data_IF_617021906340
#
_entry.id   IF_617021906340
#
_cell.length_a   1.000
_cell.length_b   1.000
_cell.length_c   1.000
_cell.angle_alpha   90.00
_cell.angle_beta   90.00
_cell.angle_gamma   90.00
#
_symmetry.space_group_name_H-M   'P 1'
#
loop_
_entity.id
_entity.type
_entity.pdbx_description
1 polymer ?
#
# COMPACT_ATOMS: atom_id res chain seq x y z
N UNK A 1 -14.69 7.68 27.05
CA UNK A 1 -13.93 8.15 25.68
C UNK A 1 -12.84 7.48 25.31
N UNK A 2 -12.70 7.21 23.93
CA UNK A 2 -11.59 6.61 23.47
C UNK A 2 -11.17 7.39 21.67
N UNK A 3 -9.71 6.82 21.25
CA UNK A 3 -9.73 7.26 19.86
C UNK A 3 -9.17 6.46 18.85
N UNK A 4 -9.75 6.76 17.98
CA UNK A 4 -9.00 6.08 16.75
C UNK A 4 -8.30 7.19 16.06
N UNK A 5 -6.64 6.70 15.57
CA UNK A 5 -5.27 7.28 15.06
C UNK A 5 -5.35 7.20 13.83
N UNK A 6 -4.81 7.77 12.79
CA UNK A 6 -4.31 7.64 11.69
C UNK A 6 -2.79 8.08 11.68
N UNK A 7 -2.36 8.91 12.20
CA UNK A 7 -1.71 9.65 12.07
C UNK A 7 -0.15 8.80 12.34
N UNK A 8 0.66 8.75 11.30
CA UNK A 8 1.68 8.06 11.59
C UNK A 8 3.12 8.97 12.12
N UNK A 9 3.04 10.55 12.70
CA UNK A 9 3.92 11.18 13.19
C UNK A 9 4.31 11.21 14.83
N UNK A 10 2.93 10.75 15.47
CA UNK A 10 2.85 10.89 16.88
C UNK A 10 3.10 9.48 17.23
N UNK A 11 4.26 9.13 18.06
CA UNK A 11 4.54 7.91 19.33
C UNK A 11 3.02 7.20 19.46
N UNK A 12 3.33 5.69 18.87
CA UNK A 12 1.70 5.62 19.79
C UNK A 12 2.21 5.05 21.74
N UNK A 13 3.69 5.21 22.01
CA UNK A 13 4.06 4.74 23.47
C UNK A 13 3.30 6.34 24.32
N UNK A 14 3.71 7.62 23.26
CA UNK A 14 2.65 8.99 23.79
C UNK A 14 0.96 8.72 23.77
N UNK A 15 0.22 8.07 22.89
CA UNK A 15 -1.17 7.67 22.95
C UNK A 15 -1.24 6.84 24.26
N UNK A 16 -0.21 5.45 24.27
CA UNK A 16 -0.43 4.94 25.46
C UNK A 16 -0.71 5.40 27.03
N UNK A 17 0.31 6.14 26.98
CA UNK A 17 0.26 7.27 28.44
C UNK A 17 -1.33 8.47 28.45
N UNK A 18 -1.95 8.17 27.63
CA UNK A 18 -3.36 9.01 27.68
C UNK A 18 -3.93 7.65 28.35
N UNK A 19 -4.71 8.17 29.52
CA UNK A 19 -5.47 7.20 30.14
C UNK A 19 -7.12 7.20 29.42
N UNK A 20 -7.32 6.94 28.23
CA UNK A 20 -8.03 6.30 27.25
C UNK A 20 -8.24 4.93 26.23
N UNK A 21 -8.81 4.63 26.28
CA UNK A 21 -8.57 3.57 24.93
C UNK A 21 -8.26 4.25 23.50
N UNK A 22 -6.87 3.63 22.85
CA UNK A 22 -6.72 4.22 21.65
C UNK A 22 -6.71 2.81 20.73
N UNK A 23 -7.05 2.71 19.59
CA UNK A 23 -6.56 1.90 18.57
C UNK A 23 -6.32 2.81 17.50
N UNK A 24 -5.22 1.94 16.59
CA UNK A 24 -4.16 2.33 15.69
C UNK A 24 -4.80 2.30 14.03
N UNK A 25 -4.60 2.14 12.85
CA UNK A 25 -4.92 2.22 11.62
C UNK A 25 -3.56 2.08 11.02
N UNK A 26 -3.17 1.31 10.33
CA UNK A 26 -1.95 1.10 9.51
C UNK A 26 -0.72 1.38 10.46
N UNK A 27 -0.60 0.58 11.65
CA UNK A 27 -0.07 0.83 12.87
C UNK A 27 0.42 -0.52 13.55
N UNK A 28 1.62 -1.13 13.86
CA UNK A 28 1.91 -2.26 14.24
C UNK A 28 3.31 -1.86 15.41
N UNK A 29 2.85 -1.89 16.84
CA UNK A 29 3.77 -1.89 18.13
C UNK A 29 3.32 -2.16 19.59
N UNK A 30 4.19 -2.26 19.85
CA UNK A 30 3.82 -2.98 21.56
C UNK A 30 3.10 -2.42 22.51
N UNK A 31 2.61 -1.07 22.07
CA UNK A 31 1.68 0.66 23.09
C UNK A 31 0.51 0.22 22.64
N UNK A 32 -0.44 0.11 21.91
CA UNK A 32 -1.54 0.37 21.47
C UNK A 32 -2.24 -1.20 20.43
N UNK A 33 -3.35 -0.72 20.26
CA UNK A 33 -4.05 -2.02 19.28
C UNK A 33 -4.75 -1.57 17.98
N UNK A 34 -4.21 -2.01 16.96
CA UNK A 34 -4.59 -1.52 15.84
C UNK A 34 -4.88 -2.73 14.78
N UNK A 35 -5.87 -1.94 13.51
CA UNK A 35 -6.21 -3.11 12.66
C UNK A 35 -5.16 -1.86 11.44
N UNK A 36 -4.86 -2.89 10.60
CA UNK A 36 -3.84 -2.90 9.42
C UNK A 36 -4.24 -3.46 7.87
N UNK A 37 -4.01 -3.33 7.18
CA UNK A 37 -4.52 -3.96 5.72
C UNK A 37 -2.90 -5.18 6.09
N UNK A 38 -3.28 -6.08 5.08
CA UNK A 38 -2.38 -6.95 4.99
C UNK A 38 -1.76 -6.64 4.05
N UNK A 39 -0.41 -6.12 3.91
CA UNK A 39 0.28 -5.37 2.89
C UNK A 39 1.12 -6.37 2.26
N UNK A 40 1.55 -7.24 3.39
CA UNK A 40 2.09 -8.22 2.31
C UNK A 40 1.25 -9.17 1.31
N UNK A 41 0.15 -9.48 1.60
CA UNK A 41 -0.75 -10.16 0.96
C UNK A 41 -1.00 -9.35 0.05
N UNK A 42 -1.15 -7.74 -0.06
CA UNK A 42 -0.79 -6.81 -1.27
C UNK A 42 -0.11 -6.94 -2.46
N UNK A 43 1.22 -7.07 -1.74
CA UNK A 43 2.36 -7.26 -2.68
C UNK A 43 2.51 -8.76 -2.90
N UNK A 44 2.01 -9.73 -2.49
CA UNK A 44 1.66 -11.01 -3.36
C UNK A 44 0.52 -11.03 -4.83
N UNK A 45 -0.37 -10.45 -4.23
CA UNK A 45 -1.26 -9.96 -5.38
C UNK A 45 -0.73 -9.31 -6.40
N UNK A 46 -0.29 -8.53 -6.46
CA UNK A 46 0.27 -7.36 -7.13
C UNK A 46 1.19 -8.56 -7.96
N UNK A 47 2.11 -8.88 -7.34
CA UNK A 47 3.60 -9.59 -8.06
C UNK A 47 2.46 -10.40 -9.05
N UNK A 48 1.88 -11.44 -8.02
CA UNK A 48 1.07 -12.53 -8.90
C UNK A 48 0.48 -12.53 -9.88
N UNK A 49 -0.40 -11.23 -10.40
CA UNK A 49 -0.96 -10.45 -11.28
C UNK A 49 -0.16 -10.12 -12.61
N UNK A 50 1.17 -9.64 -12.20
CA UNK A 50 1.99 -9.53 -13.30
C UNK A 50 3.13 -10.28 -13.93
N UNK A 51 2.95 -11.58 -13.46
CA UNK A 51 3.34 -12.96 -13.86
C UNK A 51 2.17 -13.75 -14.81
N UNK A 52 0.66 -13.89 -14.08
CA UNK A 52 -0.19 -14.41 -14.85
C UNK A 52 -0.30 -13.71 -16.25
N UNK A 53 -0.16 -12.20 -16.41
CA UNK A 53 -0.16 -11.39 -18.08
C UNK A 53 1.17 -11.06 -18.41
N UNK A 54 2.10 -12.06 -18.15
CA UNK A 54 3.54 -12.16 -18.84
C UNK A 54 3.92 -11.42 -18.82
N UNK A 55 4.36 -10.54 -17.57
CA UNK A 55 4.94 -8.92 -17.77
C UNK A 55 6.67 -10.05 -18.04
N UNK A 56 7.73 -9.50 -19.01
CA UNK A 56 9.36 -9.45 -18.53
C UNK A 56 9.86 -9.63 -17.59
N UNK A 57 9.49 -8.63 -16.74
CA UNK A 57 10.14 -7.94 -15.78
C UNK A 57 9.09 -7.10 -14.97
N UNK A 58 9.44 -7.68 -13.46
CA UNK A 58 8.55 -7.31 -12.48
C UNK A 58 9.19 -6.04 -11.71
N UNK A 59 8.25 -4.77 -11.65
CA UNK A 59 9.05 -3.63 -10.67
C UNK A 59 8.14 -3.47 -9.49
N UNK A 60 8.73 -3.19 -8.63
CA UNK A 60 7.79 -2.59 -7.74
C UNK A 60 8.91 -1.28 -6.82
N UNK A 61 8.01 -0.05 -7.37
CA UNK A 61 8.55 1.23 -6.53
C UNK A 61 7.79 1.60 -5.58
N UNK A 62 8.23 2.01 -4.40
CA UNK A 62 7.97 2.21 -2.99
C UNK A 62 9.14 3.06 -2.30
N UNK A 63 8.85 4.04 -1.44
CA UNK A 63 9.47 4.52 -0.29
C UNK A 63 10.38 3.64 0.75
N UNK A 64 12.04 3.98 0.77
CA UNK A 64 12.84 3.06 1.68
C UNK A 64 12.21 3.39 3.21
N UNK A 65 11.03 2.54 3.70
CA UNK A 65 10.49 2.73 5.16
C UNK A 65 10.91 1.13 5.72
N UNK A 66 11.25 1.79 7.04
CA UNK A 66 11.85 0.63 7.95
C UNK A 66 10.34 -0.60 7.82
N UNK A 67 10.92 -1.98 8.32
CA UNK A 67 10.15 -3.14 8.45
C UNK A 67 8.96 -3.20 9.22
N UNK A 68 9.39 -1.84 10.86
CA UNK A 68 8.13 -1.78 11.90
C UNK A 68 7.29 -0.89 11.01
N UNK A 69 6.86 -0.62 10.00
CA UNK A 69 5.88 -0.05 8.64
C UNK A 69 5.15 -0.72 8.81
N UNK A 70 3.77 -1.36 8.73
CA UNK A 70 2.89 -2.05 8.14
C UNK A 70 3.05 -2.29 6.13
N UNK A 71 3.43 -0.84 6.14
CA UNK A 71 3.51 -1.14 4.60
C UNK A 71 4.82 -1.66 4.02
N UNK A 72 5.34 -1.61 4.66
CA UNK A 72 6.61 -2.48 3.98
C UNK A 72 6.50 -3.93 3.76
N UNK A 73 5.67 -4.13 4.35
CA UNK A 73 5.13 -6.06 3.73
C UNK A 73 4.73 -5.77 2.37
N UNK A 74 4.42 -4.96 1.76
CA UNK A 74 4.01 -4.75 0.39
C UNK A 74 5.19 -5.20 -0.46
N UNK A 75 6.56 -4.53 0.28
CA UNK A 75 7.90 -4.73 -0.42
C UNK A 75 8.00 -6.58 -0.62
N UNK A 76 7.98 -6.99 0.78
CA UNK A 76 8.29 -8.21 1.02
C UNK A 76 7.51 -9.30 0.18
N UNK A 77 6.12 -9.26 0.33
CA UNK A 77 5.08 -9.57 -0.19
C UNK A 77 4.99 -9.84 -1.79
N UNK A 78 5.98 -8.64 -2.55
CA UNK A 78 6.22 -8.82 -4.11
C UNK A 78 7.30 -9.70 -4.31
N UNK A 79 8.47 -9.07 -3.46
CA UNK A 79 9.55 -9.36 -3.06
C UNK A 79 9.46 -11.35 -3.34
N UNK A 80 9.60 -11.72 -1.99
CA UNK A 80 9.32 -13.75 -2.04
C UNK A 80 8.85 -13.67 -3.04
N UNK A 81 7.28 -13.26 -3.83
CA UNK A 81 6.62 -13.93 -4.71
C UNK A 81 7.46 -14.13 -6.21
N UNK A 82 7.93 -13.06 -5.84
CA UNK A 82 9.11 -12.94 -7.58
C UNK A 82 10.30 -14.23 -7.56
N UNK A 83 11.17 -14.40 -5.98
CA UNK A 83 11.93 -14.84 -5.72
C UNK A 83 11.62 -16.53 -5.68
N UNK A 84 10.80 -16.67 -5.19
CA UNK A 84 9.99 -18.22 -4.96
C UNK A 84 9.49 -18.89 -6.61
N UNK A 85 9.35 -18.01 -7.17
CA UNK A 85 8.96 -17.88 -8.92
C UNK A 85 10.17 -18.01 -9.93
N UNK A 86 11.55 -17.61 -9.00
CA UNK A 86 12.15 -17.20 -9.85
C UNK A 86 12.54 -16.51 -11.23
N UNK A 87 11.41 -15.62 -11.00
CA UNK A 87 10.24 -14.29 -12.49
C UNK A 87 11.54 -13.28 -12.23
N UNK A 88 12.38 -12.48 -13.06
CA UNK A 88 12.83 -11.37 -12.60
C UNK A 88 12.22 -10.20 -12.28
N UNK A 89 12.91 -9.55 -11.81
CA UNK A 89 12.36 -8.08 -10.50
C UNK A 89 13.01 -7.23 -10.44
N UNK A 90 12.60 -5.95 -10.26
CA UNK A 90 13.48 -4.95 -9.60
C UNK A 90 13.03 -4.23 -8.36
N UNK A 91 13.67 -3.72 -7.28
CA UNK A 91 12.91 -3.24 -6.51
C UNK A 91 13.62 -1.83 -6.06
N UNK A 92 12.71 -0.46 -6.52
CA UNK A 92 13.33 0.47 -6.61
C UNK A 92 12.60 1.18 -5.51
N UNK A 93 13.58 1.48 -4.17
CA UNK A 93 13.57 2.06 -3.22
C UNK A 93 13.89 3.71 -3.23
N UNK A 94 13.29 4.83 -3.19
CA UNK A 94 13.12 6.10 -3.67
C UNK A 94 12.37 6.59 -3.06
N UNK A 95 12.64 8.42 -2.74
CA UNK A 95 11.96 9.23 -2.30
C UNK A 95 11.02 9.80 -3.53
N UNK A 96 9.76 9.70 -3.60
CA UNK A 96 9.21 10.19 -4.84
C UNK A 96 8.78 11.49 -4.37
N UNK A 97 8.88 12.13 -3.52
CA UNK A 97 8.92 13.85 -3.04
C UNK A 97 7.34 13.75 -1.71
N UNK A 98 7.13 15.00 -1.81
CA UNK A 98 5.94 15.16 -0.96
C UNK A 98 4.98 16.50 -1.74
N UNK A 99 5.08 16.76 -2.73
CA UNK A 99 4.12 17.47 -3.97
C UNK A 99 4.14 16.99 -5.02
N UNK A 100 3.03 17.15 -5.58
CA UNK A 100 2.43 16.66 -7.01
C UNK A 100 3.62 16.74 -8.09
N UNK A 101 4.57 17.76 -7.84
CA UNK A 101 5.27 18.46 -8.82
C UNK A 101 6.76 17.70 -8.77
N UNK A 102 7.16 17.30 -7.76
CA UNK A 102 8.00 16.26 -6.96
C UNK A 102 7.66 15.18 -7.43
N UNK A 103 6.87 14.59 -7.18
CA UNK A 103 6.47 13.09 -7.72
C UNK A 103 6.52 13.05 -9.10
N UNK A 104 5.84 14.24 -10.05
CA UNK A 104 5.96 13.93 -11.34
C UNK A 104 7.66 14.01 -12.16
N UNK A 105 8.39 14.82 -11.13
CA UNK A 105 9.58 14.75 -11.70
C UNK A 105 10.30 13.74 -11.56
N UNK A 106 10.13 12.80 -10.00
CA UNK A 106 10.95 11.41 -10.08
C UNK A 106 10.28 10.57 -10.86
N UNK A 107 9.19 10.80 -10.85
CA UNK A 107 8.64 9.29 -11.63
C UNK A 107 8.53 9.54 -13.18
N UNK A 108 9.03 10.62 -13.88
CA UNK A 108 9.77 10.99 -15.15
C UNK A 108 10.94 10.71 -15.05
N UNK A 109 11.50 10.85 -13.83
CA UNK A 109 13.05 10.74 -14.45
C UNK A 109 13.18 9.15 -14.37
N UNK A 110 12.82 8.23 -13.30
CA UNK A 110 12.09 6.68 -13.31
C UNK A 110 11.69 5.84 -14.62
N UNK A 111 10.66 6.48 -15.22
CA UNK A 111 10.43 6.47 -16.54
C UNK A 111 11.79 6.37 -17.72
N UNK A 112 12.46 7.50 -17.83
CA UNK A 112 13.70 7.36 -18.03
C UNK A 112 15.00 6.28 -18.14
N UNK A 113 14.81 6.23 -17.16
CA UNK A 113 15.68 4.87 -16.51
C UNK A 113 15.10 3.30 -17.01
N UNK A 114 14.17 3.30 -16.46
CA UNK A 114 13.22 1.91 -17.26
C UNK A 114 13.45 1.60 -18.50
N UNK A 115 12.75 2.78 -19.50
CA UNK A 115 12.78 2.81 -20.99
C UNK A 115 14.39 2.24 -21.09
N UNK A 116 15.44 2.76 -20.39
CA UNK A 116 16.99 2.90 -21.12
C UNK A 116 17.17 1.22 -20.50
N UNK A 117 16.94 0.92 -19.36
CA UNK A 117 17.23 -0.27 -18.43
C UNK A 117 16.58 -1.74 -19.25
N UNK A 118 15.45 -1.45 -19.95
CA UNK A 118 14.87 -2.28 -20.12
C UNK A 118 13.86 -2.08 -21.32
N UNK A 119 14.61 -1.98 -22.76
CA UNK A 119 14.00 -1.47 -24.08
C UNK A 119 13.14 -2.54 -24.41
N UNK A 120 12.16 -2.66 -25.13
CA UNK A 120 11.14 -3.44 -25.95
C UNK A 120 10.45 -4.52 -25.06
N UNK A 121 10.81 -4.55 -23.48
CA UNK A 121 10.32 -5.44 -22.63
C UNK A 121 9.15 -5.22 -22.10
N UNK A 122 8.23 -6.15 -21.90
CA UNK A 122 7.03 -6.06 -21.46
C UNK A 122 7.09 -5.65 -19.85
N UNK A 123 6.83 -4.46 -19.01
CA UNK A 123 7.14 -4.11 -17.70
C UNK A 123 6.22 -3.91 -16.59
N UNK A 124 6.31 -4.65 -15.75
CA UNK A 124 5.32 -4.47 -14.70
C UNK A 124 5.30 -4.20 -13.88
N UNK A 125 4.98 -3.04 -13.26
CA UNK A 125 4.78 -2.03 -12.64
C UNK A 125 3.95 -1.79 -11.28
N UNK A 126 4.37 -2.05 -10.48
CA UNK A 126 3.71 -1.87 -8.78
C UNK A 126 4.06 -0.82 -8.23
N UNK A 127 2.97 0.38 -8.63
CA UNK A 127 3.63 1.56 -7.77
C UNK A 127 2.94 1.26 -6.28
N UNK A 128 3.65 2.44 -4.94
CA UNK A 128 3.07 2.75 -3.87
C UNK A 128 1.69 2.72 -3.47
N UNK A 129 1.22 3.39 -4.73
CA UNK A 129 -0.36 4.01 -4.25
C UNK A 129 -0.94 4.05 -5.75
N UNK A 130 -2.34 4.49 -5.94
CA UNK A 130 -3.21 4.85 -7.04
C UNK A 130 -3.08 6.48 -7.66
N UNK A 131 -1.84 7.31 -6.87
CA UNK A 131 -2.18 8.45 -7.39
C UNK A 131 -0.89 8.24 -8.01
N UNK A 132 0.34 7.89 -7.55
CA UNK A 132 1.76 7.68 -8.11
C UNK A 132 1.49 6.91 -9.54
N UNK A 133 0.47 5.63 -9.28
CA UNK A 133 -0.09 4.97 -10.69
C UNK A 133 -0.77 5.92 -11.95
N UNK A 134 -1.57 6.82 -11.51
CA UNK A 134 -1.92 7.97 -12.07
C UNK A 134 -0.91 8.70 -12.80
N UNK A 135 -0.18 9.60 -12.02
CA UNK A 135 1.10 10.29 -12.34
C UNK A 135 1.94 9.31 -13.53
N UNK A 136 2.36 8.05 -13.14
CA UNK A 136 3.02 7.16 -14.33
C UNK A 136 1.86 7.19 -15.78
N UNK A 137 0.90 6.89 -15.65
CA UNK A 137 -0.04 7.19 -16.41
C UNK A 137 -0.16 8.23 -17.64
N UNK A 138 -0.05 8.86 -16.83
CA UNK A 138 -0.26 10.36 -17.48
C UNK A 138 1.25 11.01 -18.03
N UNK A 139 2.40 10.26 -17.85
CA UNK A 139 3.29 10.05 -18.30
C UNK A 139 3.18 9.57 -19.23
N UNK A 140 2.93 8.70 -19.65
CA UNK A 140 3.16 7.41 -20.61
C UNK A 140 1.87 7.77 -21.51
N UNK A 141 1.08 8.59 -21.54
CA UNK A 141 -0.05 9.38 -22.37
C UNK A 141 0.60 11.11 -22.88
N UNK A 142 1.59 11.28 -22.11
CA UNK A 142 1.74 12.56 -22.77
C UNK A 142 3.13 11.99 -23.81
N UNK A 143 3.88 10.96 -23.49
CA UNK A 143 5.00 10.51 -23.94
C UNK A 143 4.19 9.96 -25.65
N UNK A 144 3.53 9.12 -25.61
CA UNK A 144 3.10 8.00 -26.05
C UNK A 144 1.73 8.11 -27.40
N UNK A 145 0.31 9.01 -26.60
CA UNK A 145 -0.55 9.28 -26.71
C UNK A 145 -1.63 8.12 -26.38
N UNK A 146 -1.04 7.19 -26.07
CA UNK A 146 -1.68 5.87 -25.28
C UNK A 146 -1.04 4.87 -24.02
N UNK A 147 -1.64 4.24 -23.56
CA UNK A 147 -0.64 3.19 -22.59
C UNK A 147 -0.16 1.92 -23.25
N UNK A 148 1.44 2.29 -23.78
CA UNK A 148 2.05 1.20 -24.68
C UNK A 148 1.79 -0.34 -23.79
N UNK A 149 1.65 -0.93 -25.34
CA UNK A 149 1.45 -2.63 -24.35
C UNK A 149 2.69 -3.08 -23.87
N UNK A 150 3.81 -2.22 -23.90
CA UNK A 150 4.94 -2.98 -23.09
C UNK A 150 5.18 -2.36 -21.43
N UNK A 151 3.69 -1.73 -21.18
CA UNK A 151 3.53 -1.31 -19.27
C UNK A 151 2.21 -1.69 -19.28
N UNK A 152 2.28 -2.64 -17.80
CA UNK A 152 1.21 -2.86 -17.26
C UNK A 152 1.76 -2.14 -15.67
N UNK A 153 0.21 -1.45 -15.30
CA UNK A 153 0.12 -0.49 -14.17
C UNK A 153 -1.04 -1.42 -12.99
N UNK A 154 0.14 -1.30 -11.67
CA UNK A 154 -0.92 -1.05 -10.94
C UNK A 154 -0.97 -0.49 -9.43
N UNK A 155 -1.91 -0.17 -9.28
CA UNK A 155 -1.52 1.21 -7.57
C UNK A 155 -1.96 -0.02 -6.68
N UNK A 156 -1.77 0.65 -5.55
CA UNK A 156 -2.54 0.46 -4.52
C UNK A 156 -3.74 1.31 -3.63
N UNK A 157 -4.57 1.08 -2.94
CA UNK A 157 -5.70 1.75 -2.28
C UNK A 157 -7.09 1.48 -2.63
N UNK A 158 -7.47 1.49 -3.96
CA UNK A 158 -8.43 1.54 -4.19
C UNK A 158 -9.37 3.14 -4.17
N UNK A 159 -8.39 3.80 -4.62
CA UNK A 159 -9.16 5.41 -4.35
C UNK A 159 -9.65 5.82 -5.78
N UNK A 160 -10.61 6.59 -5.91
CA UNK A 160 -11.20 7.38 -6.63
C UNK A 160 -10.45 7.69 -7.73
N UNK A 161 -9.41 8.28 -7.86
CA UNK A 161 -8.28 8.40 -8.96
C UNK A 161 -8.31 7.12 -9.71
N UNK A 162 -8.20 5.67 -9.18
CA UNK A 162 -7.52 4.91 -9.60
C UNK A 162 -9.17 4.13 -10.91
N UNK A 163 -10.60 4.86 -10.69
CA UNK A 163 -11.38 4.47 -11.57
C UNK A 163 -11.39 5.57 -12.31
N UNK A 164 -11.28 7.06 -12.01
CA UNK A 164 -11.35 8.33 -12.67
C UNK A 164 -10.39 8.67 -13.79
N UNK A 165 -9.20 7.70 -13.50
CA UNK A 165 -8.18 8.14 -14.63
C UNK A 165 -8.40 7.76 -16.22
N UNK A 166 -7.38 8.51 -17.02
CA UNK A 166 -7.61 8.29 -17.99
C UNK A 166 -7.65 7.22 -18.90
N UNK A 167 -7.09 5.98 -18.37
CA UNK A 167 -7.58 4.36 -18.20
C UNK A 167 -7.73 4.55 -16.65
N UNK A 168 -9.04 3.47 -16.53
CA UNK A 168 -9.04 2.77 -15.39
C UNK A 168 -7.92 1.36 -14.71
N UNK A 169 -7.13 2.13 -13.53
CA UNK A 169 -6.02 1.40 -12.88
C UNK A 169 -6.13 0.66 -12.38
N UNK A 170 -5.84 -0.78 -12.39
CA UNK A 170 -6.16 -2.17 -11.55
C UNK A 170 -5.07 -2.14 -10.39
N UNK A 171 -6.06 -2.25 -9.17
CA UNK A 171 -4.76 -1.81 -7.52
C UNK A 171 -5.61 -3.14 -7.07
N UNK A 172 -4.48 -2.63 -5.60
CA UNK A 172 -5.17 -3.28 -4.75
C UNK A 172 -5.54 -2.42 -3.76
N UNK A 173 -6.45 -2.80 -3.67
CA UNK A 173 -7.87 -2.40 -2.53
C UNK A 173 -7.78 -2.43 -1.55
N UNK A 174 -7.54 -1.54 -0.37
CA UNK A 174 -7.93 -1.62 0.80
C UNK A 174 -8.97 -1.94 1.45
N UNK A 175 -9.95 -2.74 2.45
CA UNK A 175 -11.11 -2.53 2.48
C UNK A 175 -11.48 -1.68 3.62
N UNK A 176 -11.31 -0.45 3.84
CA UNK A 176 -11.60 0.52 4.28
C UNK A 176 -12.43 0.32 5.75
N UNK A 177 -13.93 -0.08 4.82
CA UNK A 177 -15.16 0.06 5.33
C UNK A 177 -14.87 -1.16 6.53
N UNK A 178 -14.26 -2.04 6.42
CA UNK A 178 -14.25 -3.27 7.20
C UNK A 178 -13.09 -2.52 8.11
N UNK A 179 -12.14 -1.86 7.92
CA UNK A 179 -10.99 -1.77 8.33
C UNK A 179 -11.19 -0.96 9.89
N UNK A 180 -12.25 -0.31 9.40
CA UNK A 180 -12.91 1.54 9.79
C UNK A 180 -13.87 0.31 11.33
N UNK A 181 -14.74 -0.22 10.82
CA UNK A 181 -15.52 -1.39 11.34
C UNK A 181 -14.91 -2.28 12.97
N UNK A 182 -13.85 -2.77 12.43
CA UNK A 182 -13.09 -3.53 13.12
C UNK A 182 -12.61 -2.94 14.18
N UNK A 183 -11.96 -1.66 13.46
CA UNK A 183 -11.43 -0.40 14.91
C UNK A 183 -12.69 -0.26 15.71
N UNK A 184 -13.62 0.55 15.36
CA UNK A 184 -14.56 0.76 16.37
C UNK A 184 -15.12 -0.47 16.89
N UNK A 185 -15.33 -2.03 16.77
CA UNK A 185 -15.02 -2.78 17.62
C UNK A 185 -14.75 -2.81 18.38
N UNK A 186 -13.29 -2.91 18.45
CA UNK A 186 -12.29 -3.25 19.17
C UNK A 186 -11.91 -1.79 20.13
N UNK A 187 -12.47 -0.55 19.25
CA UNK A 187 -12.34 0.66 20.56
C UNK A 187 -13.74 0.63 21.35
N UNK A 188 -14.87 0.12 21.14
CA UNK A 188 -15.65 -0.30 21.97
C UNK A 188 -15.53 -1.33 22.84
N UNK A 189 -15.25 -2.22 22.71
CA UNK A 189 -14.73 -3.30 23.92
C UNK A 189 -14.12 -2.77 24.87
N UNK A 190 -12.86 -1.90 24.57
CA UNK A 190 -11.92 -1.40 25.37
C UNK A 190 -12.40 -0.55 26.29
N UNK A 191 -13.47 0.49 25.77
CA UNK A 191 -14.27 1.49 26.21
C UNK A 191 -15.09 0.71 27.43
N UNK A 192 -15.67 -0.35 27.15
CA UNK A 192 -16.55 -1.42 27.81
C UNK A 192 -15.77 -2.13 28.89
N UNK A 193 -15.04 -2.78 28.70
CA UNK A 193 -13.31 -2.80 29.77
C UNK A 193 -13.46 -2.16 30.92
N UNK A 194 -13.26 -0.95 30.85
CA UNK A 194 -12.79 0.61 31.27
C UNK A 194 -13.75 0.68 32.40
N UNK A 195 -15.18 0.67 31.93
CA UNK A 195 -16.64 1.17 32.45
C UNK A 195 -17.01 -0.22 33.89
N UNK A 196 -15.81 -1.51 33.70
CA UNK A 196 -16.21 -2.43 34.93
C UNK A 196 -16.19 -1.70 36.35
N UNK A 197 -16.79 -2.02 37.11
CA UNK A 197 -16.17 -2.15 38.69
C UNK A 197 -14.85 -2.49 39.24
N UNK A 198 -14.06 -3.40 38.27
CA UNK A 198 -12.75 -4.20 38.08
C UNK A 198 -12.27 -4.48 37.07
N UNK A 199 -11.68 -2.88 35.97
CA UNK A 199 -11.44 -3.21 34.93
C UNK A 199 -10.43 -4.52 34.76
N UNK A 200 -10.10 -5.23 33.61
CA UNK A 200 -9.03 -6.36 33.83
C UNK A 200 -8.06 -4.79 33.47
N UNK A 201 -6.45 -5.73 33.72
CA UNK A 201 -5.40 -5.04 33.43
C UNK A 201 -5.32 -4.73 31.99
N UNK A 202 -4.84 -3.82 31.62
CA UNK A 202 -4.21 -3.51 29.96
C UNK A 202 -4.04 -4.76 29.51
N UNK A 203 -4.79 -5.49 28.95
CA UNK A 203 -3.99 -6.61 27.93
C UNK A 203 -2.80 -6.07 26.87
N UNK A 204 -2.13 -6.95 26.29
CA UNK A 204 -1.79 -7.09 25.32
C UNK A 204 -2.21 -6.75 24.18
N UNK A 205 -1.68 -5.31 23.16
CA UNK A 205 -2.53 -4.90 22.11
C UNK A 205 -2.74 -5.88 21.31
N UNK A 206 -3.70 -5.96 20.62
CA UNK A 206 -4.63 -6.55 19.71
C UNK A 206 -4.64 -6.37 18.17
N UNK A 207 -3.84 -6.90 17.45
CA UNK A 207 -3.58 -6.52 16.14
C UNK A 207 -4.01 -7.35 15.24
N UNK A 208 -5.03 -6.83 14.53
CA UNK A 208 -5.82 -7.48 13.38
C UNK A 208 -5.70 -6.67 11.58
N UNK A 209 -5.35 -7.98 11.00
CA UNK A 209 -4.92 -7.76 10.17
C UNK A 209 -6.30 -7.96 9.13
N UNK A 210 -6.44 -7.02 8.05
CA UNK A 210 -7.73 -7.20 6.56
C UNK A 210 -6.94 -7.47 5.23
N UNK A 211 -7.43 -8.47 4.71
CA UNK A 211 -7.29 -8.64 3.40
C UNK A 211 -7.71 -8.28 2.84
N UNK A 212 -5.83 -7.12 1.60
CA UNK A 212 -6.54 -6.57 0.44
C UNK A 212 -7.57 -7.40 -0.73
N UNK A 213 -7.89 -6.55 -1.82
CA UNK A 213 -8.88 -7.08 -2.97
C UNK A 213 -8.10 -6.21 -3.98
N UNK A 214 -7.25 -7.27 -4.62
CA UNK A 214 -6.97 -7.29 -5.91
C UNK A 214 -8.19 -6.91 -7.37
N UNK A 215 -8.09 -5.33 -7.63
CA UNK A 215 -9.19 -5.15 -8.49
C UNK A 215 -8.71 -4.91 -9.97
N UNK A 216 -8.72 -6.00 -10.97
CA UNK A 216 -8.37 -5.54 -12.39
C UNK A 216 -9.44 -4.53 -12.63
N UNK A 217 -8.23 -4.06 -13.55
CA UNK A 217 -9.26 -2.70 -14.69
C UNK A 217 -7.86 -2.76 -16.02
N UNK A 218 -8.26 -1.58 -16.54
CA UNK A 218 -8.11 -1.50 -18.11
C UNK A 218 -6.21 -1.37 -18.17
N UNK A 219 -5.27 -0.83 -17.00
CA UNK A 219 -4.04 -1.33 -17.20
C UNK A 219 -3.80 -2.74 -17.25
N UNK A 220 -3.91 -3.49 -16.80
CA UNK A 220 -3.65 -4.72 -16.99
C UNK A 220 -4.32 -5.61 -17.92
N UNK A 221 -5.10 -5.38 -18.25
CA UNK A 221 -5.72 -6.04 -19.57
C UNK A 221 -5.29 -5.68 -21.08
#
# INVERSE_FOLDING_TARGET
EGMIILSPTISSREFASYNIPVVGIEREDQYISSVNTDNYMGGIQAASLLQEIQCDVLIHVNADIPDSIPSSGRIHGFVDTCEKAGFPYELILTDLGNSFTENKTRILELLDELEKKYPNKKKGIFMPNDTHANILLNLLFQRYGKLPDTYRIIGFDNSPISEEAVIPISTVGQQISIIAQKAMELLSSQMEERKKRRPAPLKEPVHKVITPVLIRRKTTE
#
